data_IF_841462469761
#
_entry.id   IF_841462469761
#
_cell.length_a   1.000
_cell.length_b   1.000
_cell.length_c   1.000
_cell.angle_alpha   90.00
_cell.angle_beta   90.00
_cell.angle_gamma   90.00
#
_symmetry.space_group_name_H-M   'P 1'
#
loop_
_entity.id
_entity.type
_entity.pdbx_description
1 polymer ?
#
# COMPACT_ATOMS: atom_id res chain seq x y z
N UNK A 1 4.67 -16.08 10.04
CA UNK A 1 5.05 -14.75 8.90
C UNK A 1 4.09 -13.71 8.86
N UNK A 2 4.95 -12.80 8.57
CA UNK A 2 3.27 -11.28 8.88
C UNK A 2 4.23 -10.29 7.10
N UNK A 3 3.39 -9.42 7.26
CA UNK A 3 3.56 -8.72 5.76
C UNK A 3 3.37 -7.09 6.11
N UNK A 4 3.73 -6.91 5.85
CA UNK A 4 3.39 -4.76 5.88
C UNK A 4 2.56 -4.51 4.66
N UNK A 5 1.48 -3.89 4.79
CA UNK A 5 0.56 -3.55 3.65
C UNK A 5 -0.06 -2.14 3.75
N UNK A 6 0.20 -1.55 2.72
CA UNK A 6 -0.41 -0.10 2.93
C UNK A 6 -2.37 -0.38 2.79
N UNK A 7 -2.48 0.53 4.03
CA UNK A 7 -4.12 0.31 4.28
C UNK A 7 -4.22 2.04 3.97
N UNK A 8 -5.79 1.86 3.26
CA UNK A 8 -6.61 2.74 3.87
C UNK A 8 -7.87 2.96 3.74
N UNK A 9 -8.71 2.85 5.11
CA UNK A 9 -10.48 2.69 4.80
C UNK A 9 -11.08 3.76 4.61
N UNK A 10 -11.65 3.73 3.73
CA UNK A 10 -13.16 4.99 3.80
C UNK A 10 -14.39 4.89 3.65
N UNK A 11 -15.93 5.56 4.35
CA UNK A 11 -16.90 5.10 4.04
C UNK A 11 -17.48 4.32 2.85
N UNK A 12 -16.28 4.86 1.99
CA UNK A 12 -16.80 3.94 0.33
C UNK A 12 -15.33 3.66 -0.27
N UNK A 13 -15.64 2.68 -1.11
CA UNK A 13 -14.71 2.58 -1.79
C UNK A 13 -13.95 4.12 -2.70
N UNK A 14 -14.75 4.36 -3.05
CA UNK A 14 -14.13 5.42 -3.97
C UNK A 14 -13.79 6.98 -3.28
N UNK A 15 -14.30 7.23 -2.45
CA UNK A 15 -13.35 7.93 -1.17
C UNK A 15 -12.17 7.30 -0.53
N UNK A 16 -12.11 6.65 -0.04
CA UNK A 16 -10.55 5.61 0.24
C UNK A 16 -9.73 5.84 -0.96
N UNK A 17 -10.11 5.43 -2.60
CA UNK A 17 -8.93 5.60 -3.14
C UNK A 17 -8.90 7.45 -4.00
N UNK A 18 -10.05 7.62 -4.03
CA UNK A 18 -9.90 8.93 -4.05
C UNK A 18 -8.66 9.79 -3.06
N UNK A 19 -8.96 9.94 -1.86
CA UNK A 19 -8.13 10.51 -0.92
C UNK A 19 -6.65 9.85 -0.86
N UNK A 20 -5.92 8.89 -1.03
CA UNK A 20 -5.17 8.14 -1.08
C UNK A 20 -4.46 8.38 -1.83
N UNK A 21 -4.92 8.60 -3.56
CA UNK A 21 -3.85 8.76 -4.32
C UNK A 21 -3.16 9.12 -4.59
N UNK A 22 -2.89 10.74 -4.79
CA UNK A 22 -1.77 11.70 -4.62
C UNK A 22 -0.58 10.99 -3.89
N UNK A 23 -0.54 10.81 -2.38
CA UNK A 23 0.24 10.79 -1.30
C UNK A 23 0.72 9.25 -1.68
N UNK A 24 -0.20 7.95 -2.42
CA UNK A 24 0.42 7.11 -2.79
C UNK A 24 0.99 6.89 -4.14
N UNK A 25 1.19 7.66 -5.24
CA UNK A 25 1.47 7.43 -6.03
C UNK A 25 2.77 8.21 -6.00
N UNK A 26 3.36 9.36 -4.92
CA UNK A 26 4.28 9.67 -4.28
C UNK A 26 5.21 9.18 -3.51
N UNK A 27 4.55 8.26 -3.03
CA UNK A 27 5.49 7.42 -2.41
C UNK A 27 5.89 6.05 -3.40
N UNK A 28 5.43 5.60 -4.40
CA UNK A 28 5.82 4.96 -5.37
C UNK A 28 7.01 5.07 -6.32
N UNK A 29 6.55 6.89 -6.65
CA UNK A 29 7.72 7.78 -7.62
C UNK A 29 9.25 8.01 -6.34
N UNK A 30 8.59 8.31 -5.60
CA UNK A 30 10.21 8.15 -4.10
C UNK A 30 11.13 6.91 -4.29
N UNK A 31 10.12 5.70 -4.33
CA UNK A 31 10.45 4.28 -4.08
C UNK A 31 11.67 4.14 -5.27
N UNK A 32 10.69 4.77 -6.40
CA UNK A 32 11.26 4.63 -7.70
C UNK A 32 12.76 5.26 -7.95
N UNK A 33 12.57 6.50 -7.62
CA UNK A 33 13.84 7.32 -7.77
C UNK A 33 15.19 6.84 -6.68
N UNK A 34 14.72 6.16 -5.26
CA UNK A 34 15.45 5.37 -4.49
C UNK A 34 16.46 4.68 -5.12
N UNK A 35 15.46 3.33 -5.99
CA UNK A 35 15.97 2.41 -6.42
C UNK A 35 17.20 2.91 -8.15
N UNK A 36 16.83 4.02 -8.17
CA UNK A 36 17.83 4.56 -9.06
C UNK A 36 18.87 4.70 -9.19
N UNK A 37 18.60 5.84 -7.56
CA UNK A 37 20.13 6.18 -6.91
C UNK A 37 21.23 5.22 -6.46
N UNK A 38 20.12 4.41 -5.88
CA UNK A 38 21.45 3.16 -5.31
C UNK A 38 21.58 2.34 -6.31
N UNK A 39 21.09 2.39 -7.64
CA UNK A 39 22.02 1.25 -8.90
C UNK A 39 23.40 1.74 -9.01
N UNK A 40 23.43 3.30 -9.17
CA UNK A 40 24.77 4.13 -9.69
C UNK A 40 25.59 3.96 -8.50
N UNK A 41 25.60 3.27 -7.17
CA UNK A 41 26.45 3.22 -6.30
C UNK A 41 26.74 1.78 -6.23
N UNK A 42 26.01 0.29 -6.80
CA UNK A 42 25.91 -0.59 -6.80
C UNK A 42 26.62 -1.47 -7.82
N UNK A 43 26.87 -2.87 -7.65
CA UNK A 43 28.13 -3.58 -8.64
C UNK A 43 27.38 -3.81 -9.89
N UNK A 44 27.99 -4.35 -11.10
CA UNK A 44 27.10 -4.49 -12.00
C UNK A 44 25.61 -4.77 -11.88
N UNK A 45 25.26 -6.32 -11.84
CA UNK A 45 24.47 -7.04 -11.81
C UNK A 45 23.73 -6.78 -11.39
N UNK A 46 23.62 -6.26 -9.51
CA UNK A 46 22.86 -5.10 -8.73
C UNK A 46 22.16 -4.16 -9.63
N UNK A 47 23.23 -3.38 -9.84
CA UNK A 47 22.13 -2.62 -10.86
C UNK A 47 21.88 -2.49 -11.98
N UNK A 48 21.99 -3.32 -12.54
CA UNK A 48 20.57 -3.57 -13.54
C UNK A 48 19.24 -4.11 -13.26
N UNK A 49 19.04 -4.89 -12.09
CA UNK A 49 18.31 -5.61 -10.92
C UNK A 49 17.68 -3.88 -10.60
N UNK A 50 18.42 -3.57 -9.81
CA UNK A 50 17.82 -1.93 -9.69
C UNK A 50 16.58 -1.31 -10.51
N UNK A 51 17.89 -1.13 -11.55
CA UNK A 51 16.91 -0.55 -12.86
C UNK A 51 16.15 -0.65 -12.79
N UNK A 52 16.00 -1.95 -13.31
CA UNK A 52 14.85 -2.80 -14.10
C UNK A 52 13.46 -2.35 -13.01
N UNK A 53 13.67 -2.51 -11.79
CA UNK A 53 12.89 -2.37 -10.91
C UNK A 53 11.97 -0.93 -10.40
N UNK A 54 12.70 -0.23 -10.67
CA UNK A 54 12.69 1.20 -10.96
C UNK A 54 12.13 1.81 -12.10
N UNK A 55 12.56 1.15 -13.10
CA UNK A 55 11.57 1.50 -14.39
C UNK A 55 10.12 1.16 -14.25
N UNK A 56 9.62 -0.26 -13.64
CA UNK A 56 8.75 -0.99 -13.40
C UNK A 56 7.59 -0.03 -12.46
N UNK A 57 8.10 0.53 -11.28
CA UNK A 57 7.97 1.36 -10.07
C UNK A 57 7.14 2.49 -11.05
N UNK A 58 8.25 3.01 -12.01
CA UNK A 58 7.55 4.50 -12.66
C UNK A 58 6.33 4.03 -13.45
N UNK A 59 6.68 3.19 -14.09
CA UNK A 59 5.41 2.76 -14.93
C UNK A 59 4.20 2.05 -14.51
N UNK A 60 4.41 1.67 -13.22
CA UNK A 60 3.36 1.08 -12.56
C UNK A 60 1.72 1.89 -12.22
N UNK A 61 0.97 1.59 -12.53
CA UNK A 61 -0.61 2.77 -12.46
C UNK A 61 -1.38 2.76 -11.38
N UNK A 62 -1.85 3.79 -10.45
CA UNK A 62 -2.78 3.33 -9.14
C UNK A 62 -3.41 2.36 -9.62
N UNK A 63 -4.53 2.30 -10.52
CA UNK A 63 -5.16 1.10 -10.90
C UNK A 63 -4.64 -0.32 -10.43
N UNK A 64 -3.05 -0.44 -11.06
CA UNK A 64 -2.23 -1.64 -10.84
C UNK A 64 -2.32 -1.76 -9.23
N UNK A 65 -1.83 -0.91 -8.49
CA UNK A 65 -1.20 -0.96 -7.30
C UNK A 65 -2.78 -1.49 -6.21
N UNK A 66 -3.85 -0.69 -6.40
CA UNK A 66 -4.73 -1.21 -5.79
C UNK A 66 -5.52 -2.74 -6.08
N UNK A 67 -5.34 -3.17 -7.13
CA UNK A 67 -5.24 -4.25 -7.40
C UNK A 67 -4.77 -5.47 -6.62
N UNK A 68 -3.05 -4.49 -6.61
CA UNK A 68 -1.95 -6.04 -6.77
C UNK A 68 -1.56 -6.00 -5.49
N UNK A 69 -1.50 -4.42 -4.47
CA UNK A 69 -0.66 -4.43 -3.79
C UNK A 69 -1.21 -3.61 -2.30
N UNK A 70 -2.18 -2.91 -2.74
CA UNK A 70 -2.94 -2.35 -1.50
C UNK A 70 -4.06 -2.51 -0.90
N UNK A 71 -4.58 -2.51 0.33
CA UNK A 71 -5.83 -2.51 0.75
C UNK A 71 -6.46 -1.12 0.82
N UNK A 72 -7.22 -0.61 -0.29
CA UNK A 72 -7.55 0.17 -0.21
C UNK A 72 -9.10 0.32 -0.39
N UNK A 73 -10.21 0.88 0.35
CA UNK A 73 -11.67 0.58 0.02
C UNK A 73 -12.59 0.71 1.46
N UNK A 74 -13.68 0.36 1.28
CA UNK A 74 -14.60 0.65 2.59
C UNK A 74 -13.93 -0.55 3.16
N UNK A 75 -14.82 -0.68 4.60
CA UNK A 75 -14.16 -1.61 5.52
C UNK A 75 -14.72 -3.13 5.19
N UNK A 76 -15.85 -3.61 4.23
CA UNK A 76 -15.79 -4.65 3.90
C UNK A 76 -14.86 -5.14 2.50
N UNK A 77 -14.57 -4.25 1.84
CA UNK A 77 -13.91 -4.61 0.89
C UNK A 77 -12.26 -4.34 1.75
N UNK A 78 -11.45 -4.25 2.56
CA UNK A 78 -10.51 -3.73 2.94
C UNK A 78 -10.64 -5.37 3.78
N UNK A 79 -11.60 -6.13 4.54
CA UNK A 79 -11.95 -7.21 5.20
C UNK A 79 -11.76 -7.98 4.49
N UNK A 80 -12.52 -8.41 2.98
CA UNK A 80 -12.46 -9.50 2.01
C UNK A 80 -10.92 -9.44 1.33
N UNK A 81 -10.09 -8.53 0.98
CA UNK A 81 -9.09 -8.40 0.67
C UNK A 81 -8.04 -9.18 1.83
N UNK A 82 -7.90 -8.63 2.74
CA UNK A 82 -7.36 -9.03 4.17
C UNK A 82 -7.33 -10.34 4.54
N UNK A 83 -8.78 -11.08 4.09
CA UNK A 83 -8.91 -12.32 4.44
C UNK A 83 -8.49 -13.32 2.94
N UNK A 84 -8.31 -12.75 1.97
CA UNK A 84 -7.97 -13.87 1.05
C UNK A 84 -6.34 -13.56 0.94
N UNK A 85 -5.74 -12.60 1.48
CA UNK A 85 -4.26 -12.37 1.40
C UNK A 85 -3.70 -13.45 2.54
N UNK A 86 -3.92 -13.73 3.73
CA UNK A 86 -4.23 -14.07 4.85
C UNK A 86 -4.30 -15.83 4.91
N UNK A 87 -5.50 -15.80 3.98
CA UNK A 87 -5.29 -17.38 3.56
C UNK A 87 -4.36 -18.14 2.68
N UNK A 88 -4.12 -17.21 1.48
CA UNK A 88 -3.51 -17.54 0.74
C UNK A 88 -1.90 -17.24 0.48
N UNK A 89 -1.40 -17.14 1.46
CA UNK A 89 0.00 -16.47 2.37
C UNK A 89 0.13 -17.42 3.73
N UNK A 90 -0.72 -17.63 4.39
CA UNK A 90 -0.56 -18.20 5.20
C UNK A 90 0.17 -17.59 6.90
N UNK A 91 -0.30 -16.15 6.60
CA UNK A 91 0.19 -15.38 7.35
C UNK A 91 -0.49 -15.15 9.09
N UNK A 92 0.09 -15.42 9.82
CA UNK A 92 0.07 -15.31 11.58
C UNK A 92 -0.27 -13.80 11.73
N UNK A 93 0.35 -12.73 10.94
CA UNK A 93 0.03 -11.07 11.43
C UNK A 93 0.23 -10.37 9.90
N UNK A 94 -0.43 -8.88 10.16
CA UNK A 94 -0.72 -7.95 8.96
C UNK A 94 0.33 -6.51 10.00
N UNK A 95 1.28 -6.14 9.13
CA UNK A 95 1.56 -4.63 9.71
C UNK A 95 0.77 -3.61 9.00
N UNK A 96 0.03 -3.45 9.45
CA UNK A 96 -0.89 -1.80 8.52
C UNK A 96 0.11 -1.06 8.47
N UNK A 97 0.37 -0.57 7.33
CA UNK A 97 0.57 1.42 7.28
C UNK A 97 -0.12 2.50 6.93
N UNK A 98 -0.33 3.38 7.83
CA UNK A 98 -1.56 4.46 7.07
C UNK A 98 -1.80 5.19 6.58
N UNK A 99 -0.05 5.74 6.62
CA UNK A 99 -0.05 6.93 6.18
C UNK A 99 1.19 6.90 5.14
N UNK A 100 0.82 6.14 4.09
CA UNK A 100 1.43 5.80 3.00
C UNK A 100 1.56 7.55 2.21
N UNK A 101 2.99 7.87 1.73
CA UNK A 101 3.30 9.04 1.28
C UNK A 101 3.34 10.38 1.74
N UNK A 102 2.62 10.40 3.00
CA UNK A 102 2.90 11.49 4.13
C UNK A 102 1.78 12.73 3.00
N UNK A 103 1.00 12.43 2.21
CA UNK A 103 0.46 13.65 1.58
C UNK A 103 -1.12 13.78 2.12
N UNK A 104 -1.72 12.10 3.23
CA UNK A 104 -3.09 12.29 3.01
C UNK A 104 -3.31 13.47 4.82
N UNK A 105 -4.53 14.49 4.49
CA UNK A 105 -5.03 15.34 5.25
C UNK A 105 -4.67 14.49 6.79
N UNK A 106 -4.08 15.25 8.40
CA UNK A 106 -4.32 13.99 9.56
C UNK A 106 -5.51 13.73 9.92
N UNK A 107 -6.65 14.58 9.44
CA UNK A 107 -8.08 14.37 9.69
C UNK A 107 -8.30 12.70 8.80
N UNK A 108 -8.36 12.88 7.35
CA UNK A 108 -8.54 11.62 7.04
C UNK A 108 -7.59 10.31 7.45
N UNK A 109 -6.68 10.23 7.60
CA UNK A 109 -5.61 9.39 8.52
C UNK A 109 -6.23 9.14 9.80
N UNK A 110 -6.46 9.83 10.29
CA UNK A 110 -7.20 9.11 12.04
C UNK A 110 -8.34 8.71 11.39
N UNK A 111 -9.25 9.43 10.46
CA UNK A 111 -10.80 8.37 10.36
C UNK A 111 -10.10 6.86 9.85
N UNK A 112 -9.86 6.94 8.86
CA UNK A 112 -9.15 5.41 8.37
C UNK A 112 -8.72 4.57 9.04
N UNK A 113 -7.94 5.12 10.33
CA UNK A 113 -7.69 4.11 11.50
C UNK A 113 -8.60 3.56 12.18
N UNK A 114 -9.38 4.68 12.34
CA UNK A 114 -10.83 4.62 13.60
C UNK A 114 -11.50 3.95 12.70
N UNK A 115 -11.68 3.85 11.49
CA UNK A 115 -12.80 2.60 10.81
C UNK A 115 -11.69 1.24 10.63
N UNK A 116 -10.29 1.01 10.24
CA UNK A 116 -9.64 -0.01 10.47
C UNK A 116 -9.91 -0.58 11.82
N UNK A 117 -9.43 0.25 13.09
CA UNK A 117 -9.47 -0.57 13.97
C UNK A 117 -11.10 -0.87 14.55
N UNK A 118 -11.95 -0.17 14.41
CA UNK A 118 -13.43 -0.08 15.09
C UNK A 118 -14.54 -1.62 14.40
N UNK A 119 -13.92 -1.15 12.93
CA UNK A 119 -14.98 -2.20 11.62
C UNK A 119 -14.48 -3.28 11.06
N UNK A 120 -13.07 -2.80 11.09
CA UNK A 120 -11.76 -4.25 9.86
C UNK A 120 -11.54 -4.94 10.96
N UNK A 121 -10.78 -4.74 11.64
CA UNK A 121 -9.98 -5.76 12.66
C UNK A 121 -10.87 -6.94 13.61
N UNK A 122 -11.96 -6.00 14.20
CA UNK A 122 -13.39 -7.39 14.50
C UNK A 122 -13.62 -8.12 13.33
N UNK A 123 -13.98 -7.76 12.39
CA UNK A 123 -14.49 -8.64 11.56
C UNK A 123 -13.12 -10.02 10.51
N UNK A 124 -11.91 -9.57 11.05
CA UNK A 124 -10.91 -10.39 11.05
C UNK A 124 -10.77 -11.69 11.99
N UNK A 125 -11.24 -11.30 12.82
CA UNK A 125 -11.37 -12.40 14.35
C UNK A 125 -12.58 -13.55 13.90
#
# INVERSE_FOLDING_TARGET
>A
MCIRIDIFVGKTKQEAYGDAEESTMRSYQRLAQNFSLSASSAGTVASEDRVARGERLVSVTYEELIRDRLAYGSPEDVIKLLKVITEEMGLSGIVAEATVGGLIPRDKVAASIDLFCNEVVPGLR
#
